data_IF_854657697355
#
_entry.id   IF_854657697355
#
_cell.length_a   1.000
_cell.length_b   1.000
_cell.length_c   1.000
_cell.angle_alpha   90.00
_cell.angle_beta   90.00
_cell.angle_gamma   90.00
#
_symmetry.space_group_name_H-M   'P 1'
#
loop_
_entity.id
_entity.type
_entity.pdbx_description
1 polymer ?
#
# COMPACT_ATOMS: atom_id res chain seq x y z
N UNK A 1 -3.55 30.49 30.05
CA UNK A 1 -3.50 29.90 29.04
C UNK A 1 -1.98 29.49 28.30
N UNK A 2 -1.93 28.50 28.56
CA UNK A 2 -0.43 27.27 28.20
C UNK A 2 -0.20 28.01 26.56
N UNK A 3 1.58 27.87 26.91
CA UNK A 3 2.42 28.44 25.77
C UNK A 3 1.59 27.29 24.11
N UNK A 4 1.31 26.19 24.47
CA UNK A 4 0.69 25.36 23.85
C UNK A 4 -0.99 26.13 23.31
N UNK A 5 -1.75 26.09 23.73
CA UNK A 5 -2.77 27.00 23.57
C UNK A 5 -3.00 28.77 23.33
N UNK A 6 -1.59 29.16 23.62
CA UNK A 6 -0.71 30.64 22.81
C UNK A 6 -0.54 29.85 21.16
N UNK A 7 -0.02 29.03 21.28
CA UNK A 7 0.12 28.55 19.83
C UNK A 7 -0.96 28.54 19.02
N UNK A 8 -1.81 27.55 19.44
CA UNK A 8 -2.69 27.03 18.55
C UNK A 8 -3.77 28.52 18.38
N UNK A 9 -3.70 29.48 19.43
CA UNK A 9 -4.79 30.45 19.07
C UNK A 9 -3.75 31.70 18.28
N UNK A 10 -3.07 31.55 17.81
CA UNK A 10 -1.78 32.30 16.77
C UNK A 10 -1.90 31.26 15.66
N UNK A 11 -2.32 30.27 15.24
CA UNK A 11 -2.75 29.35 14.13
C UNK A 11 -3.92 29.99 13.97
N UNK A 12 -4.94 30.74 14.71
CA UNK A 12 -5.79 31.04 13.80
C UNK A 12 -5.87 31.70 12.84
N UNK A 13 -6.44 31.17 11.62
CA UNK A 13 -6.63 31.32 10.52
C UNK A 13 -7.00 33.19 10.35
N UNK A 14 -5.89 34.10 9.43
CA UNK A 14 -6.77 35.45 9.66
C UNK A 14 -8.59 35.20 9.16
N UNK A 15 -9.02 36.11 9.92
CA UNK A 15 -10.41 36.83 9.54
C UNK A 15 -11.43 35.93 8.91
N UNK A 16 -12.11 35.08 8.73
CA UNK A 16 -13.16 34.41 7.60
C UNK A 16 -13.19 34.98 6.90
N UNK A 17 -12.81 35.46 5.84
CA UNK A 17 -13.04 35.71 4.49
C UNK A 17 -14.14 35.20 3.56
N UNK A 18 -15.19 36.42 3.32
CA UNK A 18 -16.19 35.84 2.83
C UNK A 18 -15.98 35.74 1.42
N UNK A 19 -16.44 34.64 0.99
CA UNK A 19 -17.29 34.61 -0.61
C UNK A 19 -17.01 35.88 -1.40
N UNK A 20 -17.83 36.83 -0.64
CA UNK A 20 -17.73 37.98 -1.50
C UNK A 20 -16.64 39.21 -1.49
N UNK A 21 -15.72 39.01 -0.65
CA UNK A 21 -14.43 39.58 -0.72
C UNK A 21 -13.45 39.11 -1.44
N UNK A 22 -13.69 37.82 -2.26
CA UNK A 22 -13.01 37.45 -3.33
C UNK A 22 -13.31 38.18 -4.61
N UNK A 23 -12.62 38.76 -5.99
CA UNK A 23 -12.77 39.53 -6.52
C UNK A 23 -14.10 38.36 -7.89
N UNK A 24 -14.62 38.74 -8.67
CA UNK A 24 -15.97 37.64 -9.41
C UNK A 24 -15.28 37.34 -9.93
N UNK A 25 -14.02 37.69 -10.84
CA UNK A 25 -13.45 36.59 -12.04
C UNK A 25 -13.16 35.48 -11.15
N UNK A 26 -12.44 35.45 -10.41
CA UNK A 26 -11.43 34.42 -9.24
C UNK A 26 -12.92 34.04 -8.77
N UNK A 27 -13.37 34.45 -8.19
CA UNK A 27 -14.45 33.73 -7.29
C UNK A 27 -15.16 32.70 -8.25
N UNK A 28 -15.74 32.99 -9.57
CA UNK A 28 -16.22 31.88 -10.45
C UNK A 28 -15.48 31.03 -11.21
N UNK A 29 -14.05 30.52 -10.74
CA UNK A 29 -12.99 29.57 -11.08
C UNK A 29 -12.97 29.17 -9.97
N UNK A 30 -12.79 29.84 -9.05
CA UNK A 30 -12.60 28.93 -7.76
C UNK A 30 -14.10 27.86 -7.85
N UNK A 31 -15.50 28.93 -7.92
CA UNK A 31 -16.42 27.71 -7.87
C UNK A 31 -16.48 26.99 -9.09
N UNK A 32 -16.45 26.84 -10.08
CA UNK A 32 -16.29 26.29 -11.08
C UNK A 32 -15.11 24.92 -10.67
N UNK A 33 -14.04 25.32 -10.03
CA UNK A 33 -13.14 24.13 -9.67
C UNK A 33 -13.69 23.08 -8.20
N UNK A 34 -14.28 23.93 -7.13
CA UNK A 34 -15.24 23.20 -6.22
C UNK A 34 -16.66 21.89 -7.01
N UNK A 35 -17.06 22.57 -7.87
CA UNK A 35 -17.36 21.63 -9.05
C UNK A 35 -16.58 20.72 -9.32
N UNK A 36 -15.84 20.70 -9.57
CA UNK A 36 -14.66 19.62 -10.39
C UNK A 36 -13.98 18.60 -9.65
N UNK A 37 -13.87 19.48 -8.23
CA UNK A 37 -13.38 18.61 -6.98
C UNK A 37 -14.58 17.83 -6.08
N UNK A 38 -15.72 18.41 -6.94
CA UNK A 38 -16.93 17.83 -5.90
C UNK A 38 -16.53 18.49 -4.25
N UNK A 39 -15.81 19.17 -4.16
CA UNK A 39 -15.98 19.82 -2.49
C UNK A 39 -16.43 21.63 -2.64
N UNK A 40 -16.87 21.70 -1.47
CA UNK A 40 -17.50 23.07 -1.27
C UNK A 40 -17.09 23.66 -0.51
N UNK A 41 -16.27 24.79 -0.33
CA UNK A 41 -15.40 25.15 0.87
C UNK A 41 -16.57 26.58 1.69
N UNK A 42 -16.14 26.15 3.13
CA UNK A 42 -17.02 27.20 3.86
C UNK A 42 -15.70 28.58 4.09
N UNK A 43 -14.72 28.24 3.69
CA UNK A 43 -13.71 29.04 3.71
C UNK A 43 -13.02 29.01 2.33
N UNK A 44 -13.36 30.39 1.32
CA UNK A 44 -12.91 30.16 0.10
C UNK A 44 -11.23 30.63 0.20
N UNK A 45 -11.02 31.84 1.27
CA UNK A 45 -9.11 31.51 1.17
C UNK A 45 -8.51 30.29 1.28
N UNK A 46 -8.79 29.71 1.88
CA UNK A 46 -8.19 28.28 1.77
C UNK A 46 -7.96 27.47 0.42
N UNK A 47 -9.10 27.37 -0.19
CA UNK A 47 -8.95 26.97 -1.79
C UNK A 47 -8.29 27.98 -2.51
N UNK A 48 -8.20 29.59 -2.12
CA UNK A 48 -8.04 30.58 -3.10
C UNK A 48 -6.33 30.19 -2.73
N UNK A 49 -5.63 29.54 -1.73
CA UNK A 49 -4.42 30.02 -0.73
C UNK A 49 -3.56 28.61 -1.66
N UNK A 50 -4.47 27.49 -1.58
CA UNK A 50 -3.92 26.16 -2.27
C UNK A 50 -3.37 26.43 -3.37
N UNK A 51 -4.24 26.75 -4.26
CA UNK A 51 -3.90 27.23 -5.61
C UNK A 51 -2.88 28.43 -6.16
N UNK A 52 -2.27 29.13 -4.62
CA UNK A 52 -1.53 29.93 -5.28
C UNK A 52 0.02 29.55 -5.24
N UNK A 53 0.64 29.07 -5.97
CA UNK A 53 2.29 28.77 -6.05
C UNK A 53 3.13 30.00 -5.49
N UNK A 54 4.37 30.10 -4.80
CA UNK A 54 5.49 30.89 -4.78
C UNK A 54 5.94 31.96 -5.93
N UNK A 55 5.79 31.63 -6.84
CA UNK A 55 5.85 32.42 -8.25
C UNK A 55 5.31 33.50 -8.07
N UNK A 56 4.47 33.71 -7.71
CA UNK A 56 2.93 34.76 -7.84
C UNK A 56 3.02 35.61 -6.65
N UNK A 57 3.86 35.22 -5.71
CA UNK A 57 4.00 35.71 -4.16
C UNK A 57 5.57 35.98 -4.30
N UNK A 58 6.15 35.63 -4.67
CA UNK A 58 7.77 36.60 -4.71
C UNK A 58 7.62 37.64 -5.48
N UNK A 59 8.18 38.88 -4.81
CA UNK A 59 8.66 39.91 -4.34
C UNK A 59 7.69 40.63 -3.62
N UNK A 60 6.48 40.33 -3.23
CA UNK A 60 5.59 41.17 -2.19
C UNK A 60 6.06 40.93 -0.70
N UNK A 61 6.98 41.72 -0.09
CA UNK A 61 7.28 41.77 1.25
C UNK A 61 7.20 41.14 2.09
N UNK A 62 5.42 41.36 2.08
CA UNK A 62 4.79 41.10 2.74
C UNK A 62 4.49 39.41 3.34
N UNK A 63 4.49 38.52 2.66
CA UNK A 63 3.54 37.84 2.22
C UNK A 63 4.62 36.41 2.32
N UNK A 64 5.24 35.85 2.99
CA UNK A 64 6.12 34.99 3.66
C UNK A 64 4.99 34.09 4.20
N UNK A 65 4.02 32.82 3.42
CA UNK A 65 3.14 32.38 4.33
C UNK A 65 1.62 32.26 3.34
N UNK A 66 2.12 33.09 2.18
CA UNK A 66 0.45 33.37 1.66
C UNK A 66 0.62 32.30 0.28
N UNK A 67 1.93 31.34 -0.02
CA UNK A 67 1.68 30.58 -1.02
C UNK A 67 1.38 29.45 -0.71
N UNK A 68 1.01 28.24 -1.27
CA UNK A 68 0.64 27.06 -1.37
C UNK A 68 1.54 26.08 -0.20
N UNK A 69 2.85 26.54 -0.15
CA UNK A 69 4.25 25.79 0.21
C UNK A 69 3.35 25.13 1.76
N UNK A 70 2.83 25.83 2.50
CA UNK A 70 2.60 25.27 4.09
C UNK A 70 1.28 24.26 3.74
N UNK A 71 0.34 24.05 3.02
CA UNK A 71 -0.68 23.61 2.55
C UNK A 71 -0.26 22.29 1.99
N UNK A 72 0.93 22.29 1.47
CA UNK A 72 1.60 21.26 0.57
C UNK A 72 2.11 20.18 1.53
N UNK A 73 2.76 21.11 2.67
CA UNK A 73 3.31 20.17 3.51
C UNK A 73 2.43 19.52 4.78
N UNK A 74 0.88 20.01 5.05
CA UNK A 74 0.25 19.81 5.58
C UNK A 74 -0.54 18.39 5.22
N UNK A 75 -0.82 18.91 3.87
CA UNK A 75 -1.40 17.90 2.72
C UNK A 75 -1.14 16.74 2.18
N UNK A 76 0.57 16.26 2.62
CA UNK A 76 1.08 15.47 2.25
C UNK A 76 1.26 14.48 3.82
N UNK A 77 1.00 15.00 4.91
CA UNK A 77 1.02 14.65 5.66
C UNK A 77 -0.12 14.31 5.91
N UNK A 78 -1.68 14.85 5.43
CA UNK A 78 -2.97 14.10 5.36
C UNK A 78 -2.92 12.85 4.84
N UNK A 79 -2.97 13.42 3.08
CA UNK A 79 -2.72 11.67 1.75
C UNK A 79 -1.71 10.59 2.89
N UNK A 80 -0.64 10.99 3.21
CA UNK A 80 0.00 9.69 3.90
C UNK A 80 -0.53 8.94 4.86
N UNK A 81 -1.28 9.79 5.88
CA UNK A 81 -2.33 8.96 6.50
C UNK A 81 -3.61 8.02 6.34
N UNK A 82 -3.87 8.90 5.22
CA UNK A 82 -5.25 8.49 4.74
C UNK A 82 -4.88 7.19 3.92
N UNK A 83 -3.86 7.03 3.09
CA UNK A 83 -3.45 6.01 2.49
C UNK A 83 -2.91 5.14 2.87
N UNK A 84 -2.06 5.50 3.87
CA UNK A 84 -1.90 4.24 5.28
C UNK A 84 -2.87 3.52 5.69
N UNK A 85 -3.83 4.06 6.60
CA UNK A 85 -4.99 3.83 6.84
C UNK A 85 -5.90 2.68 5.88
N UNK A 86 -5.76 3.42 4.42
CA UNK A 86 -6.22 2.40 3.83
C UNK A 86 -5.41 1.09 3.37
N UNK A 87 -4.65 1.15 2.84
CA UNK A 87 -3.81 -0.02 2.76
C UNK A 87 -3.66 -0.91 3.87
N UNK A 88 -3.83 -0.18 5.23
CA UNK A 88 -3.74 -1.42 6.29
C UNK A 88 -5.05 -2.24 6.14
N UNK A 89 -5.85 -1.62 6.08
CA UNK A 89 -7.39 -2.21 5.92
C UNK A 89 -7.66 -2.93 4.84
N UNK A 90 -7.12 -2.67 3.79
CA UNK A 90 -7.50 -3.51 2.61
C UNK A 90 -6.45 -4.47 2.25
N UNK A 91 -5.21 -4.58 2.93
CA UNK A 91 -4.26 -5.79 2.75
C UNK A 91 -3.40 -6.27 4.42
N UNK A 92 -4.50 -6.70 4.99
CA UNK A 92 -4.17 -7.56 6.38
C UNK A 92 -3.08 -8.37 6.25
N UNK A 93 -2.93 -9.37 5.37
CA UNK A 93 -1.95 -10.13 4.86
C UNK A 93 -0.39 -9.68 4.24
N UNK A 94 -0.28 -8.75 4.05
CA UNK A 94 0.63 -7.92 3.31
C UNK A 94 1.34 -7.32 4.48
N UNK A 95 3.41 -7.20 4.62
CA UNK A 95 4.05 -6.88 5.48
C UNK A 95 4.17 -5.15 5.30
N UNK A 96 4.95 -4.91 5.98
CA UNK A 96 5.04 -3.54 6.19
C UNK A 96 5.81 -2.38 4.99
N UNK A 97 7.00 -3.67 4.34
CA UNK A 97 7.83 -3.16 3.03
C UNK A 97 6.80 -3.49 2.01
N UNK A 98 6.15 -4.12 1.76
CA UNK A 98 5.01 -4.26 0.76
C UNK A 98 3.84 -3.11 0.88
N UNK A 99 3.28 -2.78 1.65
CA UNK A 99 2.50 -1.95 2.18
C UNK A 99 3.42 -0.17 1.58
N UNK A 100 4.62 0.24 2.16
CA UNK A 100 5.27 0.91 1.92
C UNK A 100 5.52 1.20 0.31
N UNK A 101 5.97 -0.07 -0.28
CA UNK A 101 6.02 0.04 -1.67
C UNK A 101 4.97 0.49 -2.25
N UNK A 102 3.59 -0.02 -2.32
CA UNK A 102 2.27 0.11 -2.78
C UNK A 102 2.05 1.94 -2.43
N UNK A 103 2.37 2.57 -1.15
CA UNK A 103 2.33 3.69 -0.72
C UNK A 103 2.86 4.72 -1.61
N UNK A 104 3.86 4.13 -1.78
CA UNK A 104 5.25 5.08 -2.88
C UNK A 104 4.74 5.37 -3.76
N UNK A 105 4.18 4.39 -4.67
CA UNK A 105 3.13 4.09 -5.81
C UNK A 105 2.50 5.38 -5.79
N UNK A 106 1.37 5.12 -5.02
CA UNK A 106 0.32 5.79 -5.18
C UNK A 106 -0.03 7.56 -4.86
N UNK A 107 1.01 7.62 -3.99
CA UNK A 107 1.51 9.18 -3.40
C UNK A 107 2.64 9.81 -4.21
N UNK A 108 2.93 9.11 -5.27
CA UNK A 108 4.33 9.16 -5.94
C UNK A 108 3.72 10.69 -6.90
N UNK A 109 4.35 12.11 -7.11
CA UNK A 109 4.32 12.66 -8.03
C UNK A 109 3.65 13.19 -9.20
N UNK A 110 4.27 11.78 -10.20
CA UNK A 110 3.71 11.61 -11.39
C UNK A 110 2.53 10.78 -11.24
N UNK A 111 1.51 10.50 -9.86
CA UNK A 111 0.10 10.07 -10.12
C UNK A 111 -0.57 11.03 -9.23
N UNK A 112 -0.26 11.53 -8.77
CA UNK A 112 -0.27 12.63 -7.98
C UNK A 112 -0.62 14.58 -9.22
N UNK A 113 0.32 14.43 -9.98
CA UNK A 113 0.75 15.05 -11.65
C UNK A 113 -1.09 14.74 -12.27
N UNK A 114 -0.76 13.84 -12.76
CA UNK A 114 -1.78 12.68 -13.39
C UNK A 114 -3.17 12.98 -13.02
N UNK A 115 -3.16 12.96 -11.88
CA UNK A 115 -4.55 12.98 -11.18
C UNK A 115 -5.06 14.66 -10.66
N UNK A 116 -4.13 15.37 -10.66
CA UNK A 116 -4.52 16.70 -11.02
C UNK A 116 -4.81 17.34 -12.39
N UNK A 117 -4.28 16.95 -13.13
CA UNK A 117 -4.23 16.91 -14.35
C UNK A 117 -5.75 17.07 -14.95
N UNK A 118 -5.82 15.35 -14.66
CA UNK A 118 -6.99 14.99 -15.02
C UNK A 118 -8.21 15.78 -14.44
N UNK A 119 -8.23 16.44 -13.50
CA UNK A 119 -9.01 17.65 -13.12
C UNK A 119 -8.76 18.80 -13.26
N UNK A 120 -8.40 18.98 -14.47
CA UNK A 120 -7.90 20.34 -15.18
C UNK A 120 -7.08 21.94 -14.39
N UNK A 121 -6.31 20.87 -12.69
CA UNK A 121 -6.04 21.72 -11.89
C UNK A 121 -4.92 22.95 -12.37
N UNK A 122 -4.41 22.37 -13.08
CA UNK A 122 -3.29 23.33 -13.67
C UNK A 122 -4.36 24.67 -14.75
N UNK A 123 -5.11 25.08 -14.30
CA UNK A 123 -6.06 26.04 -15.09
C UNK A 123 -6.51 27.01 -13.92
N UNK A 124 -6.48 26.67 -12.97
CA UNK A 124 -6.60 27.47 -11.76
C UNK A 124 -5.59 27.91 -10.86
N UNK A 125 -4.12 27.52 -11.43
CA UNK A 125 -3.13 27.82 -10.51
C UNK A 125 -2.91 29.27 -10.72
N UNK A 126 -2.47 30.49 -9.72
CA UNK A 126 -1.83 31.35 -9.66
C UNK A 126 -0.57 31.32 -9.60
N UNK A 127 0.13 32.09 -10.95
CA UNK A 127 1.61 31.71 -11.32
C UNK A 127 2.06 32.81 -11.30
N UNK A 128 2.96 33.01 -11.31
CA UNK A 128 3.66 34.32 -12.43
C UNK A 128 3.91 34.44 -13.88
N UNK A 129 4.20 35.55 -14.19
CA UNK A 129 4.09 35.23 -16.22
C UNK A 129 5.04 34.87 -16.65
N UNK A 130 6.29 34.84 -15.92
CA UNK A 130 7.58 33.95 -16.24
C UNK A 130 7.04 32.71 -16.25
N UNK A 131 6.56 32.27 -15.19
CA UNK A 131 6.15 30.45 -14.73
C UNK A 131 5.26 30.05 -15.52
N UNK A 132 4.01 30.70 -16.20
CA UNK A 132 2.96 30.57 -16.89
C UNK A 132 3.88 30.11 -18.45
N UNK A 133 4.76 31.51 -18.74
CA UNK A 133 5.05 30.90 -20.35
C UNK A 133 6.06 30.24 -20.20
N UNK A 134 6.66 29.70 -19.00
CA UNK A 134 7.84 28.57 -19.05
C UNK A 134 6.52 27.46 -18.66
N UNK A 135 5.76 27.31 -19.18
CA UNK A 135 4.68 26.39 -19.24
C UNK A 135 4.31 25.76 -17.52
N UNK A 136 4.54 26.34 -16.37
CA UNK A 136 4.07 25.98 -15.43
C UNK A 136 2.65 25.33 -14.85
N UNK A 137 2.03 25.92 -15.61
CA UNK A 137 0.66 25.05 -15.62
C UNK A 137 0.80 23.80 -16.13
N UNK A 138 1.10 23.08 -16.85
CA UNK A 138 1.41 21.73 -16.96
C UNK A 138 2.65 20.68 -16.36
N UNK A 139 3.38 21.67 -15.73
CA UNK A 139 4.66 21.00 -15.14
C UNK A 139 4.49 20.44 -13.95
N UNK A 140 4.65 19.24 -13.87
CA UNK A 140 4.13 17.45 -12.84
C UNK A 140 4.37 18.23 -11.51
N UNK A 141 5.62 18.99 -11.23
CA UNK A 141 5.98 19.10 -9.97
C UNK A 141 5.13 20.24 -9.01
N UNK A 142 4.44 21.19 -9.83
CA UNK A 142 4.04 22.52 -9.56
C UNK A 142 2.67 21.29 -9.64
N UNK A 143 2.31 20.75 -10.49
CA UNK A 143 0.81 20.50 -10.15
C UNK A 143 0.42 19.40 -8.88
N UNK A 144 1.37 18.31 -8.71
CA UNK A 144 1.35 17.54 -7.80
C UNK A 144 1.43 18.47 -6.29
N UNK A 145 1.96 19.57 -6.25
CA UNK A 145 2.41 19.95 -4.96
C UNK A 145 1.29 20.96 -4.82
N UNK A 146 0.75 21.11 -5.69
CA UNK A 146 -0.94 22.19 -5.85
C UNK A 146 -2.04 20.99 -5.06
N UNK A 147 -1.76 19.67 -6.35
CA UNK A 147 -2.91 18.60 -5.37
C UNK A 147 -2.89 18.22 -4.00
N UNK A 148 -1.11 18.00 -3.27
CA UNK A 148 -1.47 18.14 -1.80
C UNK A 148 -1.83 19.52 -1.28
N UNK A 149 -1.67 20.70 -1.92
CA UNK A 149 -2.14 22.11 -1.13
C UNK A 149 -4.00 21.94 -1.14
N UNK A 150 -4.55 21.39 -2.08
CA UNK A 150 -5.57 21.45 -2.01
C UNK A 150 -6.04 20.25 -1.28
N UNK A 151 -5.46 19.58 -0.93
CA UNK A 151 -5.73 18.42 0.35
C UNK A 151 -5.66 18.80 1.32
N UNK A 152 -4.30 19.30 1.43
CA UNK A 152 -4.18 20.24 3.14
C UNK A 152 -5.82 21.33 3.35
N UNK A 153 -6.31 22.17 2.12
CA UNK A 153 -6.85 22.99 2.40
C UNK A 153 -8.39 22.43 2.78
N UNK A 154 -8.66 21.04 1.97
CA UNK A 154 -9.80 20.62 2.33
C UNK A 154 -9.84 20.11 3.80
N UNK A 155 -8.66 19.42 4.34
CA UNK A 155 -8.68 19.11 5.53
C UNK A 155 -8.82 19.69 6.89
N UNK A 156 -7.86 21.08 6.48
CA UNK A 156 -8.36 22.80 7.37
C UNK A 156 -9.73 22.97 7.11
N UNK A 157 -10.79 23.11 5.72
CA UNK A 157 -11.95 23.73 6.05
C UNK A 157 -13.16 22.62 6.45
N UNK A 158 -12.73 21.13 6.55
CA UNK A 158 -13.91 20.59 6.44
C UNK A 158 -13.45 19.31 6.88
N UNK A 159 -12.34 19.48 7.64
CA UNK A 159 -11.86 18.17 8.66
C UNK A 159 -11.49 16.83 7.66
N UNK A 160 -10.78 15.66 8.42
CA UNK A 160 -10.41 14.36 7.80
C UNK A 160 -11.31 13.80 7.34
N UNK A 161 -12.48 13.58 7.39
CA UNK A 161 -13.10 12.75 6.79
C UNK A 161 -13.74 13.08 5.47
N UNK A 162 -13.86 14.61 5.21
CA UNK A 162 -13.70 15.41 3.89
C UNK A 162 -12.79 15.11 3.04
N UNK A 163 -11.55 15.05 4.02
CA UNK A 163 -10.26 15.00 2.72
C UNK A 163 -10.08 13.09 3.02
N UNK A 164 -10.55 12.62 3.52
CA UNK A 164 -10.35 11.13 3.31
C UNK A 164 -11.44 10.94 1.98
N UNK A 165 -12.50 11.22 2.46
CA UNK A 165 -13.65 11.14 1.18
C UNK A 165 -13.34 11.40 -0.54
N UNK A 166 -12.58 12.94 -0.68
CA UNK A 166 -11.70 13.52 -1.65
C UNK A 166 -10.75 11.95 -2.18
N UNK A 167 -9.72 11.66 -1.12
CA UNK A 167 -8.89 11.01 -1.71
C UNK A 167 -9.16 9.64 -2.78
N UNK A 168 -9.94 8.88 -1.39
CA UNK A 168 -10.26 7.50 -1.94
C UNK A 168 -11.12 7.31 -4.31
N UNK A 169 -11.67 8.57 -3.57
CA UNK A 169 -12.25 9.12 -4.94
C UNK A 169 -11.55 8.90 -5.92
N UNK A 170 -10.42 10.32 -5.75
CA UNK A 170 -9.89 10.97 -7.15
C UNK A 170 -8.64 9.76 -7.09
N UNK A 171 -7.77 10.05 -5.77
CA UNK A 171 -6.05 8.94 -5.81
C UNK A 171 -6.41 7.50 -6.00
N UNK A 172 -6.99 6.99 -5.09
CA UNK A 172 -7.18 5.57 -4.92
C UNK A 172 -8.08 4.69 -5.67
N UNK A 173 -8.66 5.52 -6.50
CA UNK A 173 -9.68 4.93 -7.47
C UNK A 173 -8.45 4.44 -8.47
N UNK A 174 -9.11 3.24 -8.90
CA UNK A 174 -7.53 2.92 -9.85
C UNK A 174 -6.51 2.15 -8.96
N UNK A 175 -6.10 2.12 -8.25
CA UNK A 175 -5.18 1.40 -7.16
C UNK A 175 -5.25 0.01 -7.51
N UNK A 176 -6.16 -0.99 -7.92
CA UNK A 176 -5.32 -2.02 -8.84
C UNK A 176 -4.46 -1.63 -10.21
N UNK A 177 -5.03 -0.61 -10.52
CA UNK A 177 -3.91 -0.44 -11.98
C UNK A 177 -2.99 -0.58 -11.59
N UNK A 178 -3.19 0.58 -10.48
CA UNK A 178 -1.27 1.27 -10.80
C UNK A 178 -0.80 0.05 -10.26
N UNK A 179 -1.09 -1.11 -8.90
CA UNK A 179 -0.40 -2.05 -8.34
C UNK A 179 0.00 -2.93 -9.13
N UNK A 180 -1.19 -3.37 -10.85
CA UNK A 180 -0.73 -4.05 -11.42
C UNK A 180 0.05 -3.96 -12.26
N UNK A 181 -0.06 -2.88 -13.02
CA UNK A 181 1.04 -1.98 -13.64
C UNK A 181 2.71 -2.19 -13.28
N UNK A 182 2.68 -1.92 -11.24
CA UNK A 182 4.23 -2.57 -10.32
C UNK A 182 4.61 -3.73 -10.80
N UNK A 183 3.17 -4.42 -10.23
CA UNK A 183 3.80 -5.50 -10.47
C UNK A 183 4.13 -6.08 -11.69
N UNK A 184 4.25 -5.74 -13.07
CA UNK A 184 4.78 -5.92 -13.94
C UNK A 184 6.40 -5.27 -13.93
N UNK A 185 6.44 -4.60 -12.99
CA UNK A 185 7.67 -3.58 -13.11
C UNK A 185 8.85 -3.44 -12.08
N UNK A 186 8.56 -4.36 -11.09
CA UNK A 186 9.46 -4.50 -9.83
C UNK A 186 9.62 -5.65 -9.90
N UNK A 187 10.03 -7.00 -11.17
CA UNK A 187 10.08 -8.07 -10.72
C UNK A 187 12.20 -8.02 -10.75
N UNK A 188 12.84 -6.91 -11.18
CA UNK A 188 14.15 -6.90 -10.36
C UNK A 188 14.39 -6.88 -9.42
N UNK A 189 13.47 -6.17 -8.84
CA UNK A 189 13.65 -5.78 -7.04
C UNK A 189 13.42 -7.57 -6.27
N UNK A 190 12.45 -8.10 -7.05
CA UNK A 190 11.94 -8.91 -6.35
C UNK A 190 12.54 -10.32 -6.26
N UNK A 191 13.00 -10.42 -7.57
CA UNK A 191 14.46 -11.42 -8.19
C UNK A 191 15.90 -11.13 -7.28
N UNK A 192 16.32 -10.18 -6.93
CA UNK A 192 17.50 -9.80 -6.36
C UNK A 192 17.07 -9.83 -5.06
N UNK A 193 15.61 -9.82 -4.07
CA UNK A 193 15.04 -9.91 -2.97
C UNK A 193 15.61 -11.42 -2.74
N UNK A 194 14.74 -12.53 -3.73
CA UNK A 194 14.90 -13.74 -3.51
C UNK A 194 15.99 -14.11 -3.88
N UNK A 195 17.16 -13.67 -4.14
CA UNK A 195 18.09 -14.37 -4.83
C UNK A 195 19.14 -14.13 -3.79
N UNK A 196 18.96 -12.41 -2.83
CA UNK A 196 19.97 -12.21 -1.73
C UNK A 196 19.27 -12.88 -0.70
N UNK A 197 18.13 -13.22 -0.25
CA UNK A 197 17.85 -14.03 0.45
C UNK A 197 18.04 -15.29 0.53
N UNK A 198 18.03 -15.92 -0.37
CA UNK A 198 18.26 -17.28 -0.56
C UNK A 198 19.64 -18.07 -0.70
N UNK A 199 20.76 -16.85 -1.52
CA UNK A 199 21.72 -17.56 -2.11
C UNK A 199 23.24 -16.49 -1.79
N UNK A 200 22.83 -15.44 -1.54
CA UNK A 200 23.62 -14.07 -0.91
C UNK A 200 24.41 -13.36 -1.99
N UNK A 201 23.95 -13.90 -2.86
CA UNK A 201 24.18 -13.41 -4.39
C UNK A 201 23.51 -12.28 -5.12
N UNK A 202 24.33 -11.32 -5.86
CA UNK A 202 23.66 -10.37 -6.54
C UNK A 202 22.38 -11.04 -8.35
N UNK A 203 21.70 -10.64 -8.84
CA UNK A 203 21.22 -11.50 -9.84
C UNK A 203 22.20 -10.09 -11.49
N UNK A 204 22.83 -10.52 -12.33
CA UNK A 204 23.74 -9.74 -13.03
C UNK A 204 23.03 -10.09 -14.17
N UNK A 205 22.35 -8.51 -14.79
CA UNK A 205 21.84 -8.40 -16.00
C UNK A 205 22.84 -7.94 -17.41
N UNK A 206 22.71 -8.62 -18.50
CA UNK A 206 23.61 -8.63 -19.55
C UNK A 206 22.56 -8.13 -20.84
N UNK A 207 22.81 -6.81 -21.37
CA UNK A 207 22.02 -6.71 -23.05
C UNK A 207 23.24 -7.80 -24.25
N UNK A 208 22.23 -8.63 -24.85
CA UNK A 208 22.73 -9.73 -25.41
C UNK A 208 22.46 -8.81 -27.02
N UNK A 209 21.71 -8.04 -27.41
CA UNK A 209 21.27 -7.41 -28.35
C UNK A 209 20.59 -6.13 -28.57
N UNK A 210 20.92 -5.11 -29.54
CA UNK A 210 20.20 -4.01 -29.47
C UNK A 210 19.83 -3.81 -30.68
N UNK A 211 18.28 -3.91 -31.39
CA UNK A 211 17.96 -3.72 -32.51
C UNK A 211 16.95 -2.88 -33.45
N UNK A 212 16.70 -2.93 -34.51
CA UNK A 212 15.73 -1.60 -34.60
C UNK A 212 16.00 0.15 -34.81
N UNK A 213 15.97 1.35 -35.90
CA UNK A 213 15.96 2.69 -35.39
C UNK A 213 15.53 2.91 -34.27
N UNK A 214 16.55 4.25 -33.75
CA UNK A 214 16.45 4.87 -32.90
C UNK A 214 15.20 5.43 -32.26
N UNK A 215 13.92 5.28 -33.26
CA UNK A 215 12.81 5.45 -32.73
C UNK A 215 11.43 3.84 -32.39
N UNK A 216 12.63 2.95 -32.95
CA UNK A 216 11.43 1.49 -32.18
C UNK A 216 12.67 0.68 -32.29
N UNK A 217 13.55 1.12 -31.12
CA UNK A 217 14.22 0.13 -30.45
C UNK A 217 14.25 -0.99 -29.79
N UNK A 218 14.88 -2.67 -29.88
CA UNK A 218 14.34 -3.36 -28.98
C UNK A 218 15.42 -3.93 -28.43
N UNK A 219 15.62 -4.01 -27.24
CA UNK A 219 16.80 -4.64 -26.67
C UNK A 219 16.52 -6.03 -26.32
N UNK A 220 17.47 -7.02 -25.79
CA UNK A 220 17.70 -7.98 -25.81
C UNK A 220 18.19 -8.50 -24.29
N UNK A 221 18.04 -8.78 -23.25
CA UNK A 221 18.29 -9.00 -21.63
C UNK A 221 18.26 -10.47 -21.17
N UNK A 222 19.52 -10.44 -21.21
CA UNK A 222 19.76 -11.89 -20.50
C UNK A 222 20.21 -11.16 -18.59
N UNK A 223 19.36 -12.28 -17.54
CA UNK A 223 19.87 -12.40 -16.42
C UNK A 223 20.16 -13.67 -15.97
N UNK A 224 21.90 -13.53 -15.17
CA UNK A 224 22.69 -14.56 -14.65
C UNK A 224 22.32 -14.26 -12.96
N UNK A 225 22.25 -15.83 -12.73
CA UNK A 225 22.91 -15.72 -10.91
C UNK A 225 23.81 -16.94 -11.07
N UNK A 226 24.73 -16.21 -10.10
CA UNK A 226 26.01 -16.81 -10.11
C UNK A 226 26.66 -17.74 -11.31
N UNK A 227 26.02 -16.80 -12.05
CA UNK A 227 26.98 -17.62 -13.97
C UNK A 227 26.14 -18.08 -14.20
N UNK A 228 25.23 -18.51 -13.95
CA UNK A 228 24.29 -19.46 -14.64
C UNK A 228 22.60 -18.51 -15.26
N UNK A 229 22.89 -18.68 -16.20
CA UNK A 229 21.57 -17.75 -17.00
C UNK A 229 19.83 -18.57 -16.25
N UNK A 230 19.36 -17.15 -15.77
CA UNK A 230 17.99 -18.03 -15.77
C UNK A 230 16.57 -17.20 -15.80
N UNK A 231 16.98 -16.02 -16.92
CA UNK A 231 15.98 -15.12 -18.02
C UNK A 231 16.27 -14.89 -18.70
N UNK A 232 15.34 -14.72 -20.09
CA UNK A 232 15.64 -13.97 -21.07
C UNK A 232 14.59 -12.80 -21.14
N UNK A 233 14.72 -11.50 -21.29
CA UNK A 233 13.73 -10.72 -21.59
C UNK A 233 14.21 -9.49 -22.92
N UNK A 234 12.70 -9.38 -23.42
CA UNK A 234 13.13 -8.19 -24.43
C UNK A 234 11.94 -6.99 -24.13
N UNK A 235 12.31 -5.66 -24.26
CA UNK A 235 11.74 -4.49 -24.11
C UNK A 235 12.22 -3.69 -25.36
N UNK A 236 11.20 -2.14 -25.26
CA UNK A 236 11.73 -1.27 -26.00
C UNK A 236 12.76 -0.38 -25.20
N UNK A 237 13.14 -0.46 -24.12
CA UNK A 237 13.85 0.46 -23.56
C UNK A 237 14.65 -1.07 -22.88
N UNK A 238 15.80 -0.38 -21.97
CA UNK A 238 17.03 -0.95 -21.33
C UNK A 238 16.01 -1.67 -20.11
N UNK A 239 15.45 -0.98 -19.29
CA UNK A 239 14.82 -1.17 -18.16
C UNK A 239 12.95 -2.16 -18.41
N UNK A 240 12.92 -2.23 -19.54
CA UNK A 240 11.44 -2.87 -20.04
C UNK A 240 12.23 -4.24 -20.05
N UNK A 241 13.12 -4.57 -20.90
CA UNK A 241 14.10 -6.16 -21.06
C UNK A 241 14.30 -6.66 -20.15
N UNK A 242 15.21 -5.39 -19.09
CA UNK A 242 15.57 -6.31 -17.88
C UNK A 242 14.13 -6.58 -17.02
N UNK A 243 13.66 -5.76 -16.72
CA UNK A 243 12.40 -6.31 -16.34
C UNK A 243 11.39 -7.66 -16.67
N UNK A 244 11.60 -8.04 -17.89
CA UNK A 244 10.93 -8.69 -18.69
C UNK A 244 12.16 -10.23 -18.34
N UNK A 245 13.35 -9.80 -18.59
CA UNK A 245 14.35 -11.07 -17.81
C UNK A 245 14.12 -11.33 -16.62
N UNK A 246 14.07 -10.63 -15.82
CA UNK A 246 14.15 -10.84 -14.28
C UNK A 246 12.26 -11.53 -14.18
N UNK A 247 11.33 -11.11 -14.72
CA UNK A 247 9.75 -12.35 -14.89
C UNK A 247 10.56 -13.31 -15.05
N UNK A 248 10.84 -13.45 -16.12
CA UNK A 248 11.81 -15.08 -16.66
C UNK A 248 12.32 -16.02 -15.60
N UNK A 249 12.92 -15.59 -14.95
CA UNK A 249 13.76 -15.62 -14.13
C UNK A 249 13.18 -15.97 -12.61
N UNK A 250 12.58 -15.39 -12.37
CA UNK A 250 11.39 -15.44 -11.38
C UNK A 250 10.71 -16.49 -10.99
N UNK A 251 9.97 -16.90 -12.70
CA UNK A 251 9.06 -17.99 -13.07
C UNK A 251 9.84 -19.46 -13.55
N UNK A 252 11.41 -19.27 -13.69
CA UNK A 252 11.48 -20.22 -13.53
C UNK A 252 12.15 -20.72 -12.08
N UNK A 253 12.83 -19.91 -11.42
CA UNK A 253 13.05 -20.59 -10.48
C UNK A 253 12.01 -21.36 -9.71
N UNK A 254 10.44 -20.93 -9.63
CA UNK A 254 9.66 -21.41 -8.89
C UNK A 254 9.33 -22.75 -9.36
N UNK A 255 9.28 -23.16 -10.93
CA UNK A 255 9.49 -23.93 -11.75
C UNK A 255 10.15 -25.53 -10.78
N UNK A 256 11.62 -25.33 -10.89
CA UNK A 256 12.50 -25.46 -10.39
C UNK A 256 12.09 -26.12 -8.91
N UNK A 257 11.55 -24.93 -8.00
CA UNK A 257 11.36 -25.58 -6.60
C UNK A 257 10.43 -25.79 -6.04
N UNK A 258 9.36 -26.39 -7.61
CA UNK A 258 8.37 -26.78 -7.47
C UNK A 258 8.84 -28.43 -8.03
N UNK A 259 9.51 -28.55 -8.84
CA UNK A 259 10.05 -29.86 -9.12
C UNK A 259 11.07 -30.38 -8.15
N UNK A 260 12.10 -29.88 -7.47
CA UNK A 260 12.60 -30.62 -6.16
C UNK A 260 11.89 -30.64 -5.21
N UNK A 261 10.46 -30.45 -4.68
CA UNK A 261 9.70 -30.28 -3.99
C UNK A 261 8.76 -31.97 -4.07
N UNK A 262 8.64 -32.02 -5.63
CA UNK A 262 7.58 -32.90 -6.60
C UNK A 262 8.79 -34.11 -5.83
N UNK A 263 9.85 -34.23 -6.31
CA UNK A 263 11.14 -35.54 -6.41
C UNK A 263 11.30 -35.77 -4.90
N UNK A 264 11.44 -35.00 -3.97
CA UNK A 264 11.30 -34.74 -2.39
C UNK A 264 9.74 -35.88 -1.94
N UNK A 265 9.28 -35.30 -2.18
CA UNK A 265 7.73 -36.33 -1.79
C UNK A 265 7.79 -37.68 -2.47
N UNK A 266 7.85 -38.12 -3.82
CA UNK A 266 7.85 -39.36 -4.26
C UNK A 266 9.18 -39.79 -3.78
N UNK A 267 10.37 -39.37 -3.67
CA UNK A 267 11.09 -40.38 -2.42
C UNK A 267 10.93 -40.91 -1.33
N UNK A 268 10.10 -39.84 -0.74
CA UNK A 268 9.91 -40.58 0.45
C UNK A 268 8.70 -41.51 0.48
N UNK A 269 7.39 -41.27 -0.16
CA UNK A 269 6.79 -42.34 -0.54
C UNK A 269 7.24 -43.78 -1.29
N UNK A 270 8.66 -43.77 -2.06
CA UNK A 270 9.15 -44.71 -2.10
C UNK A 270 10.02 -45.28 -1.19
N UNK A 271 10.07 -45.03 -0.12
CA UNK A 271 10.67 -45.04 1.03
C UNK A 271 9.95 -45.98 2.10
N UNK A 272 8.84 -45.44 1.99
CA UNK A 272 7.51 -45.93 2.89
C UNK A 272 6.85 -46.87 3.00
N UNK A 273 6.86 -47.29 0.84
CA UNK A 273 6.73 -48.77 0.15
C UNK A 273 7.69 -49.82 0.74
N UNK A 274 9.31 -49.73 1.05
CA UNK A 274 10.04 -50.60 1.19
C UNK A 274 10.38 -51.10 2.74
N UNK A 275 9.91 -49.93 3.41
CA UNK A 275 9.68 -50.26 4.96
C UNK A 275 8.72 -51.09 5.22
N UNK A 276 7.68 -50.55 5.02
CA UNK A 276 6.14 -51.23 5.16
C UNK A 276 6.54 -53.20 4.85
N UNK A 277 7.00 -53.65 4.17
CA UNK A 277 7.66 -54.82 3.32
C UNK A 277 7.91 -55.84 4.75
N UNK A 278 8.73 -55.05 5.47
CA UNK A 278 10.04 -55.62 6.58
C UNK A 278 9.38 -55.75 7.88
N UNK A 279 8.49 -55.27 8.32
CA UNK A 279 7.66 -55.76 9.58
C UNK A 279 6.24 -56.73 9.09
N UNK A 280 5.71 -56.57 7.91
CA UNK A 280 4.69 -57.86 7.46
C UNK A 280 5.05 -59.36 8.14
N UNK A 281 6.18 -59.52 7.92
CA UNK A 281 6.98 -60.63 7.99
C UNK A 281 7.33 -61.38 9.70
N UNK A 282 7.46 -60.49 10.59
CA UNK A 282 7.74 -60.47 12.08
C UNK A 282 6.35 -60.82 12.69
N UNK A 283 5.51 -60.39 12.26
CA UNK A 283 4.07 -60.45 12.45
C UNK A 283 3.39 -61.31 12.75
N UNK A 284 3.58 -62.40 11.61
CA UNK A 284 3.12 -63.82 10.89
C UNK A 284 3.55 -64.65 11.73
N UNK A 285 4.97 -64.27 12.04
CA UNK A 285 5.87 -65.19 12.60
C UNK A 285 5.48 -65.70 14.50
N UNK A 286 5.34 -64.28 15.18
CA UNK A 286 5.02 -64.48 16.26
C UNK A 286 3.32 -64.99 16.64
N UNK A 287 2.05 -64.22 15.42
CA UNK A 287 0.92 -65.29 15.89
C UNK A 287 1.19 -67.27 15.44
N UNK A 288 1.72 -67.29 14.27
CA UNK A 288 2.03 -69.23 14.75
C UNK A 288 2.77 -69.10 16.13
N UNK A 289 3.43 -68.54 17.07
CA UNK A 289 3.83 -68.83 18.29
C UNK A 289 2.46 -69.17 19.73
N UNK A 290 1.79 -68.45 19.05
CA UNK A 290 0.76 -67.68 20.12
C UNK A 290 -0.57 -68.61 20.00
N UNK A 291 -0.69 -69.80 19.01
CA UNK A 291 -1.62 -70.74 18.78
C UNK A 291 -1.68 -72.04 19.74
N UNK A 292 -0.86 -72.12 20.11
CA UNK A 292 -0.89 -73.51 21.39
C UNK A 292 -0.65 -73.07 22.80
N UNK A 293 -1.60 -72.47 23.16
CA UNK A 293 -2.03 -73.01 24.71
C UNK A 293 -2.79 -72.72 24.98
N UNK A 294 -3.95 -72.80 25.64
CA UNK A 294 -5.26 -73.05 26.86
C UNK A 294 -6.73 -72.37 26.78
N UNK A 295 -7.72 -72.96 26.53
CA UNK A 295 -8.96 -72.92 26.89
C UNK A 295 -8.82 -73.41 28.31
N UNK A 296 -10.14 -73.33 28.84
CA UNK A 296 -10.83 -71.97 29.22
C UNK A 296 -11.38 -71.97 31.12
N UNK A 297 -12.07 -71.32 31.44
CA UNK A 297 -12.27 -71.00 32.61
C UNK A 297 -13.84 -69.67 32.84
N UNK A 298 -14.31 -70.09 32.96
CA UNK A 298 -15.99 -69.37 32.95
C UNK A 298 -16.04 -68.82 34.74
N UNK A 299 -16.80 -67.75 33.98
CA UNK A 299 -17.84 -66.50 35.13
C UNK A 299 -17.11 -65.92 36.98
N UNK A 300 -18.12 -65.32 37.30
CA UNK A 300 -19.07 -64.34 36.75
C UNK A 300 -19.55 -63.02 36.91
N UNK A 301 -20.20 -61.90 36.61
CA UNK A 301 -20.63 -61.03 37.25
C UNK A 301 -20.83 -60.64 38.80
N UNK A 302 -20.28 -59.27 38.48
CA UNK A 302 -21.30 -58.37 39.33
C UNK A 302 -21.53 -56.75 38.90
N UNK A 303 -22.58 -56.50 38.80
CA UNK A 303 -23.29 -55.12 39.40
C UNK A 303 -23.23 -54.36 40.41
N UNK A 304 -23.22 -53.09 40.08
CA UNK A 304 -23.19 -52.19 41.35
C UNK A 304 -23.32 -50.61 40.95
N UNK A 305 -24.38 -49.78 40.41
CA UNK A 305 -24.76 -48.87 41.12
C UNK A 305 -23.91 -47.69 41.30
N UNK A 306 -24.39 -46.69 40.17
CA UNK A 306 -25.04 -45.16 40.89
C UNK A 306 -24.56 -44.37 41.30
N UNK A 307 -24.32 -43.20 41.12
CA UNK A 307 -24.77 -41.93 42.07
C UNK A 307 -23.86 -40.37 41.22
N UNK A 308 -24.82 -39.98 40.80
CA UNK A 308 -25.60 -38.16 41.40
C UNK A 308 -24.90 -37.60 42.17
N UNK A 309 -24.39 -36.33 41.41
CA UNK A 309 -24.29 -34.93 42.33
C UNK A 309 -24.43 -34.20 41.13
N UNK A 310 -24.79 -33.03 40.73
CA UNK A 310 -25.73 -31.62 40.59
C UNK A 310 -25.15 -30.90 42.08
N UNK A 311 -24.90 -29.84 41.59
CA UNK A 311 -25.37 -28.72 41.78
C UNK A 311 -24.75 -27.74 42.50
N UNK A 312 -23.70 -26.87 42.08
CA UNK A 312 -24.33 -25.40 42.74
C UNK A 312 -24.49 -23.92 42.41
N UNK A 313 -25.41 -23.32 41.95
CA UNK A 313 -25.07 -21.69 41.63
C UNK A 313 -24.51 -20.81 42.35
N UNK A 314 -24.22 -19.76 42.06
CA UNK A 314 -23.66 -18.63 43.39
C UNK A 314 -23.74 -17.48 42.86
N UNK A 315 -24.89 -16.62 42.66
CA UNK A 315 -25.31 -15.54 42.32
C UNK A 315 -24.59 -14.49 43.22
N UNK A 316 -24.33 -13.37 43.29
CA UNK A 316 -24.50 -12.09 44.10
C UNK A 316 -23.47 -10.87 43.77
N UNK A 317 -23.98 -9.74 43.42
CA UNK A 317 -24.55 -8.78 43.91
C UNK A 317 -24.33 -7.67 43.33
N UNK A 318 -24.97 -7.13 42.67
CA UNK A 318 -24.80 -5.56 42.69
C UNK A 318 -24.69 -4.19 43.55
N UNK A 319 -24.05 -3.61 43.42
CA UNK A 319 -24.05 -1.82 44.34
C UNK A 319 -23.91 -1.01 44.05
N UNK A 320 -24.70 -0.12 43.40
CA UNK A 320 -25.00 1.42 43.75
C UNK A 320 -24.83 1.93 44.69
N UNK A 321 -23.83 2.87 44.07
CA UNK A 321 -23.64 4.23 44.62
C UNK A 321 -23.09 5.59 43.75
N UNK A 322 -24.68 5.96 44.06
CA UNK A 322 -24.71 7.48 43.54
C UNK A 322 -24.49 8.53 44.87
N UNK A 323 -23.48 9.57 44.50
CA UNK A 323 -23.52 11.13 45.50
C UNK A 323 -23.04 12.27 44.57
N UNK A 324 -24.41 12.88 44.13
CA UNK A 324 -23.94 14.47 44.48
C UNK A 324 -22.72 15.45 43.79
N UNK A 325 -23.63 16.43 42.94
CA UNK A 325 -23.31 17.86 42.92
C UNK A 325 -22.75 18.46 44.13
N UNK A 326 -21.94 19.59 44.27
CA UNK A 326 -22.24 21.12 44.20
C UNK A 326 -20.71 21.42 44.08
N UNK A 327 -20.38 22.53 43.54
CA UNK A 327 -19.38 23.50 43.54
C UNK A 327 -19.50 24.25 42.12
#
# INVERSE_FOLDING_TARGET
>A
MTPIQKFISSLRLKKDTRWKDIPNDRRSLLHEFEREIGVRFKNPDLLNQSLMHRSYVHGKSADRGLSNERMEFLGDSVLGLVVNEYLYNRYPDRDEGDLTKIKSLVVSRQVLAKKAEEMGLGKYLLLSAGEVESGGRKRSSIIADAMEAVIGAIYLDRGIEAAREFIRREILVGLHEITRSEEHTNYKSLLQELVQGSRKVHPVYRVQSERGPDHDKQFIVDVSISGKMYGRGTGKSKKEAEQSAAKAALENLAERDSAARGAQRAGRDAGRERDGGRDGGRERERERARGKEREPELEPAQEGQRAHREGHRGRHRERHGRVRQTG
#
